data_IF_570884479028
#
_entry.id   IF_570884479028
#
_cell.length_a   1.000
_cell.length_b   1.000
_cell.length_c   1.000
_cell.angle_alpha   90.00
_cell.angle_beta   90.00
_cell.angle_gamma   90.00
#
_symmetry.space_group_name_H-M   'P 1'
#
loop_
_entity.id
_entity.type
_entity.pdbx_description
1 polymer ?
#
# COMPACT_ATOMS: atom_id res chain seq x y z
N UNK A 1 25.03 -61.75 -46.33
CA UNK A 1 23.89 -62.40 -45.31
C UNK A 1 23.99 -61.66 -43.94
N UNK A 2 23.17 -60.92 -43.57
CA UNK A 2 22.79 -59.77 -42.58
C UNK A 2 23.39 -60.38 -41.18
N UNK A 3 23.92 -59.19 -40.11
CA UNK A 3 23.37 -58.88 -39.04
C UNK A 3 23.96 -57.31 -38.94
N UNK A 4 22.93 -56.62 -38.30
CA UNK A 4 23.08 -55.13 -38.06
C UNK A 4 23.19 -55.24 -36.69
N UNK A 5 24.15 -54.64 -36.41
CA UNK A 5 24.47 -54.22 -34.20
C UNK A 5 23.85 -52.90 -34.23
N UNK A 6 22.50 -52.53 -34.01
CA UNK A 6 22.05 -51.55 -33.49
C UNK A 6 23.14 -51.28 -32.54
N UNK A 7 23.46 -49.98 -32.36
CA UNK A 7 23.80 -49.34 -31.10
C UNK A 7 23.05 -48.84 -30.59
N UNK A 8 22.33 -49.50 -29.60
CA UNK A 8 21.36 -48.09 -28.98
C UNK A 8 22.26 -47.41 -27.74
N UNK A 9 22.24 -46.33 -27.97
CA UNK A 9 22.79 -44.70 -27.76
C UNK A 9 21.91 -44.88 -26.22
N UNK A 10 22.36 -45.45 -24.79
CA UNK A 10 21.75 -45.03 -23.55
C UNK A 10 22.00 -43.56 -23.47
N UNK A 11 21.08 -42.71 -23.88
CA UNK A 11 21.20 -41.11 -23.35
C UNK A 11 20.73 -41.48 -21.71
N UNK A 12 21.86 -41.30 -20.59
CA UNK A 12 21.19 -41.25 -19.28
C UNK A 12 21.34 -39.99 -19.11
N UNK A 13 19.85 -38.99 -19.07
CA UNK A 13 19.51 -37.85 -18.51
C UNK A 13 19.73 -37.71 -17.57
N UNK A 14 20.85 -37.36 -17.05
CA UNK A 14 20.86 -37.03 -15.28
C UNK A 14 19.50 -35.73 -14.98
N UNK A 15 18.60 -36.09 -14.93
CA UNK A 15 18.06 -34.84 -14.36
C UNK A 15 18.61 -34.05 -12.89
N UNK A 16 19.19 -33.04 -13.32
CA UNK A 16 19.64 -32.15 -12.38
C UNK A 16 18.36 -31.56 -11.92
N UNK A 17 17.87 -32.35 -10.25
CA UNK A 17 17.31 -31.62 -9.57
C UNK A 17 18.13 -30.28 -9.25
N UNK A 18 17.71 -29.22 -9.44
CA UNK A 18 17.63 -28.32 -8.90
C UNK A 18 16.71 -28.51 -7.54
N UNK A 19 17.56 -28.53 -6.35
CA UNK A 19 17.12 -28.52 -5.27
C UNK A 19 17.30 -26.20 -5.48
N UNK A 20 15.90 -26.26 -5.67
CA UNK A 20 15.25 -24.78 -4.92
C UNK A 20 15.53 -24.87 -3.48
N UNK A 21 16.73 -24.41 -3.03
CA UNK A 21 16.54 -24.25 -1.46
C UNK A 21 15.70 -23.39 -1.09
N UNK A 22 14.29 -23.89 -0.34
CA UNK A 22 13.63 -23.05 -0.07
C UNK A 22 13.92 -22.48 1.09
N UNK A 23 13.70 -21.27 1.37
CA UNK A 23 14.48 -20.50 2.30
C UNK A 23 13.22 -19.28 2.94
N UNK A 24 13.42 -19.23 4.39
CA UNK A 24 12.24 -18.19 4.75
C UNK A 24 11.21 -17.37 4.11
N UNK A 25 10.46 -16.76 4.00
CA UNK A 25 9.79 -15.69 3.33
C UNK A 25 8.59 -14.92 4.02
N UNK A 26 9.26 -14.24 3.41
CA UNK A 26 8.33 -13.01 3.82
C UNK A 26 7.07 -12.54 2.79
N UNK A 27 5.82 -12.68 3.05
CA UNK A 27 4.74 -11.81 2.55
C UNK A 27 4.07 -10.57 3.24
N UNK A 28 4.11 -9.68 2.39
CA UNK A 28 3.04 -8.43 2.66
C UNK A 28 1.98 -8.46 1.98
N UNK A 29 0.64 -7.92 2.42
CA UNK A 29 -0.79 -7.91 1.70
C UNK A 29 -1.61 -6.33 2.47
N UNK A 30 -1.83 -5.28 1.36
CA UNK A 30 -2.48 -4.62 1.85
C UNK A 30 -3.96 -5.10 1.58
N UNK A 31 -5.16 -4.94 2.89
CA UNK A 31 -6.18 -5.55 3.02
C UNK A 31 -7.27 -4.86 2.22
N UNK A 32 -7.03 -3.69 1.93
CA UNK A 32 -8.15 -2.74 1.08
C UNK A 32 -7.15 -1.81 0.73
N UNK A 33 -6.75 -2.29 -0.70
CA UNK A 33 -5.77 -1.31 -1.71
C UNK A 33 -6.66 -0.24 -2.95
N UNK A 34 -7.70 0.47 -2.21
CA UNK A 34 -8.31 1.50 -2.51
C UNK A 34 -9.16 2.16 -1.03
N UNK A 35 -8.69 2.72 -0.13
CA UNK A 35 -9.09 3.17 0.78
C UNK A 35 -9.84 4.92 0.43
N UNK A 36 -11.32 4.27 0.76
CA UNK A 36 -11.86 5.51 0.53
C UNK A 36 -11.78 7.02 1.27
N UNK A 37 -11.30 6.92 2.27
CA UNK A 37 -10.58 7.69 3.82
C UNK A 37 -9.33 6.82 4.19
N UNK A 38 -8.27 7.24 4.35
CA UNK A 38 -7.49 6.77 5.45
C UNK A 38 -7.09 8.35 6.12
N UNK A 39 -7.10 8.03 7.55
CA UNK A 39 -7.16 9.10 8.45
C UNK A 39 -5.58 8.73 9.13
N UNK A 40 -5.54 10.38 9.37
CA UNK A 40 -3.97 10.74 10.27
C UNK A 40 -3.94 9.51 11.14
N UNK A 41 -4.58 8.93 12.11
CA UNK A 41 -4.79 7.72 12.80
C UNK A 41 -4.55 6.27 11.98
N UNK A 42 -4.60 6.64 11.08
CA UNK A 42 -3.57 5.28 10.32
C UNK A 42 -2.37 5.25 9.71
N UNK A 43 -1.81 6.16 10.03
CA UNK A 43 -0.63 6.43 9.38
C UNK A 43 0.82 6.50 10.21
N UNK A 44 0.36 7.10 11.46
CA UNK A 44 1.00 6.61 13.07
C UNK A 44 1.48 5.23 13.02
N UNK A 45 2.40 4.77 12.63
CA UNK A 45 2.84 3.16 12.17
C UNK A 45 2.87 2.69 13.41
N UNK A 46 3.06 3.38 14.51
CA UNK A 46 3.27 2.45 16.10
C UNK A 46 2.72 3.49 16.91
N UNK A 47 1.75 4.65 16.81
CA UNK A 47 1.16 5.60 17.78
C UNK A 47 -0.25 5.71 17.16
N UNK A 48 -1.37 4.65 17.51
CA UNK A 48 -2.98 4.59 17.38
C UNK A 48 -3.83 4.71 16.27
N UNK A 49 -4.78 3.65 16.72
CA UNK A 49 -6.26 3.92 16.92
C UNK A 49 -7.04 3.82 15.70
N UNK A 50 -6.99 3.58 14.57
CA UNK A 50 -8.10 2.73 14.01
C UNK A 50 -8.12 1.48 14.21
N UNK A 51 -9.34 0.91 14.49
CA UNK A 51 -9.67 -0.02 14.52
C UNK A 51 -9.68 -1.33 13.47
N UNK A 52 -9.12 -1.10 12.26
CA UNK A 52 -9.71 -1.61 11.14
C UNK A 52 -8.23 -2.14 10.78
N UNK A 53 -8.07 -3.37 10.40
CA UNK A 53 -6.87 -4.30 9.46
C UNK A 53 -6.45 -3.35 8.09
N UNK A 54 -5.60 -3.06 7.69
CA UNK A 54 -5.33 -2.05 7.02
C UNK A 54 -4.05 -3.31 5.89
N UNK A 55 -2.67 -3.89 7.13
CA UNK A 55 -2.12 -5.04 6.28
C UNK A 55 -1.85 -5.75 6.73
N UNK A 56 -1.40 -6.90 6.28
CA UNK A 56 -0.94 -8.09 6.85
C UNK A 56 0.50 -7.92 7.09
N UNK A 57 1.44 -8.91 7.52
CA UNK A 57 2.55 -9.25 7.12
C UNK A 57 2.59 -10.86 7.92
N UNK A 58 3.09 -11.36 6.72
CA UNK A 58 3.58 -13.18 7.13
C UNK A 58 5.36 -13.50 7.11
N UNK A 59 5.65 -14.23 8.20
CA UNK A 59 6.77 -14.48 7.83
C UNK A 59 6.83 -15.89 7.68
N UNK A 60 7.28 -17.04 7.08
CA UNK A 60 7.12 -18.46 6.34
C UNK A 60 8.20 -18.92 7.01
N UNK A 61 8.64 -19.93 7.51
CA UNK A 61 9.89 -21.31 7.15
C UNK A 61 9.22 -22.50 7.09
N UNK A 62 9.24 -23.28 5.81
CA UNK A 62 8.97 -24.87 5.72
C UNK A 62 10.12 -25.75 6.14
N UNK A 63 11.19 -25.24 6.33
CA UNK A 63 12.54 -26.04 6.35
C UNK A 63 13.04 -26.34 7.70
N UNK A 64 13.89 -27.53 7.62
CA UNK A 64 14.57 -28.30 8.24
C UNK A 64 15.29 -27.32 9.19
N UNK A 65 15.73 -26.05 8.97
CA UNK A 65 16.74 -25.25 9.01
C UNK A 65 16.34 -23.98 10.27
N UNK A 66 17.12 -23.69 10.87
CA UNK A 66 17.36 -22.64 11.63
C UNK A 66 18.05 -21.26 11.09
N UNK A 67 16.93 -20.17 11.63
CA UNK A 67 17.64 -19.09 10.63
C UNK A 67 18.24 -17.90 11.92
N UNK A 68 19.41 -17.79 12.38
CA UNK A 68 19.59 -16.77 13.53
C UNK A 68 20.36 -15.21 12.88
N UNK A 69 19.89 -14.45 13.92
CA UNK A 69 20.60 -12.91 13.73
C UNK A 69 19.70 -12.47 12.61
N UNK A 70 18.32 -12.84 12.44
CA UNK A 70 17.21 -12.43 11.55
C UNK A 70 16.82 -10.77 12.44
N UNK A 71 16.46 -10.22 11.16
CA UNK A 71 16.15 -8.81 11.26
C UNK A 71 15.10 -8.40 9.93
N UNK A 72 14.05 -7.83 10.21
CA UNK A 72 12.64 -7.47 9.35
C UNK A 72 12.76 -6.03 9.20
N UNK A 73 12.71 -5.68 8.03
CA UNK A 73 12.72 -4.05 7.80
C UNK A 73 11.51 -3.91 7.40
N UNK A 74 10.97 -2.66 7.47
CA UNK A 74 9.61 -2.69 7.22
C UNK A 74 9.57 -1.03 6.47
N UNK A 75 9.28 -0.59 5.27
CA UNK A 75 9.95 0.91 4.79
C UNK A 75 8.53 1.13 3.97
N UNK A 76 8.40 2.19 4.20
CA UNK A 76 7.21 3.03 3.66
C UNK A 76 7.60 3.61 2.41
N UNK A 77 7.02 3.92 1.13
CA UNK A 77 7.01 5.05 0.61
C UNK A 77 5.70 5.68 -0.20
N UNK A 78 5.80 6.62 -0.26
CA UNK A 78 5.13 8.10 -0.99
C UNK A 78 5.81 8.18 -2.54
N UNK A 79 4.79 7.58 -3.62
CA UNK A 79 5.74 8.43 -5.10
C UNK A 79 7.27 7.71 -5.33
N UNK A 80 7.94 6.94 -4.49
CA UNK A 80 9.11 6.68 -4.34
C UNK A 80 10.10 6.97 -3.40
N UNK A 81 9.33 8.20 -2.65
CA UNK A 81 10.06 8.88 -1.38
C UNK A 81 9.93 8.04 0.18
N UNK A 82 10.60 7.50 0.63
CA UNK A 82 10.77 7.26 1.49
C UNK A 82 9.77 7.82 2.96
N UNK A 83 9.02 7.64 3.24
CA UNK A 83 8.38 8.13 4.47
C UNK A 83 8.94 7.55 5.92
N UNK A 84 8.62 6.11 6.07
CA UNK A 84 8.83 5.49 7.26
C UNK A 84 9.38 4.16 7.07
N UNK A 85 10.82 3.81 8.14
CA UNK A 85 10.88 2.09 8.47
C UNK A 85 11.11 2.39 9.48
N UNK A 86 10.60 1.46 9.99
CA UNK A 86 11.11 0.49 10.80
C UNK A 86 11.63 -1.07 10.56
N UNK A 87 12.24 -1.23 12.47
CA UNK A 87 13.16 -2.64 12.17
C UNK A 87 12.86 -3.19 13.36
N UNK A 88 12.98 -4.35 13.06
CA UNK A 88 12.95 -5.42 14.48
C UNK A 88 14.50 -5.32 15.33
N UNK A 89 14.58 -5.86 16.44
CA UNK A 89 15.34 -6.46 17.05
C UNK A 89 15.47 -7.76 16.12
N UNK A 90 16.80 -8.11 16.32
CA UNK A 90 17.71 -9.62 15.79
C UNK A 90 16.58 -10.64 16.69
N UNK A 91 16.16 -11.44 15.70
CA UNK A 91 15.61 -12.61 16.24
C UNK A 91 15.94 -14.04 15.41
N UNK A 92 15.43 -15.09 15.68
CA UNK A 92 15.66 -16.29 15.08
C UNK A 92 14.44 -16.80 14.59
N UNK A 93 14.50 -17.34 13.65
CA UNK A 93 13.03 -18.34 12.72
C UNK A 93 13.34 -19.44 12.64
N UNK A 94 12.68 -20.13 13.71
CA UNK A 94 12.71 -21.78 13.69
C UNK A 94 12.57 -22.36 12.41
N UNK A 95 13.42 -24.03 12.70
CA UNK A 95 13.34 -24.64 12.00
C UNK A 95 11.31 -25.40 11.69
N UNK A 96 10.90 -25.72 10.94
CA UNK A 96 9.41 -25.67 10.60
C UNK A 96 8.30 -24.98 10.95
N UNK A 97 8.47 -23.63 11.24
CA UNK A 97 7.82 -22.64 11.90
C UNK A 97 6.26 -22.28 11.38
N UNK A 98 6.58 -22.98 9.56
CA UNK A 98 5.11 -22.41 9.21
C UNK A 98 4.84 -21.41 8.77
N UNK A 99 3.58 -20.69 8.53
CA UNK A 99 3.47 -19.11 8.43
C UNK A 99 2.83 -19.09 9.81
N UNK A 100 2.98 -17.35 9.74
CA UNK A 100 3.05 -16.94 11.09
C UNK A 100 2.73 -14.92 10.85
N UNK A 101 1.72 -14.86 10.63
CA UNK A 101 0.86 -13.30 10.18
C UNK A 101 0.62 -12.92 11.48
N UNK A 102 0.66 -11.56 11.17
CA UNK A 102 0.66 -10.42 12.14
C UNK A 102 -0.30 -9.15 10.99
N UNK A 103 -1.26 -8.48 11.59
CA UNK A 103 -1.46 -7.38 10.95
C UNK A 103 -1.08 -6.01 11.57
N UNK A 104 -1.25 -4.87 11.56
CA UNK A 104 -1.26 -3.63 11.61
C UNK A 104 -1.67 -3.56 13.00
N UNK A 105 -2.76 -3.90 13.35
CA UNK A 105 -3.73 -3.50 14.97
C UNK A 105 -3.01 -4.08 15.81
N UNK A 106 -2.63 -5.80 15.38
CA UNK A 106 -1.77 -6.03 16.32
C UNK A 106 -0.33 -6.34 16.38
N UNK A 107 0.71 -5.47 15.65
CA UNK A 107 2.02 -5.15 15.33
C UNK A 107 2.30 -4.39 16.60
N UNK A 108 1.10 -2.80 16.55
CA UNK A 108 0.86 -1.81 17.46
C UNK A 108 0.97 -2.15 19.10
N UNK A 109 0.33 -3.53 19.02
CA UNK A 109 0.26 -4.09 20.64
C UNK A 109 1.46 -4.56 21.14
N UNK A 110 2.46 -4.57 20.10
CA UNK A 110 3.89 -5.39 20.28
C UNK A 110 3.38 -6.60 20.12
N UNK A 111 2.32 -7.22 19.73
CA UNK A 111 2.00 -8.79 19.58
C UNK A 111 2.17 -9.87 18.33
N UNK A 112 3.68 -9.14 17.60
CA UNK A 112 3.89 -10.00 16.78
C UNK A 112 5.32 -11.54 17.56
N UNK A 113 4.37 -12.49 17.57
CA UNK A 113 5.16 -14.00 18.37
C UNK A 113 5.63 -14.42 17.15
N UNK A 114 6.46 -15.30 17.07
CA UNK A 114 6.74 -16.52 16.69
C UNK A 114 5.79 -17.98 17.35
N UNK A 115 6.31 -18.98 16.63
CA UNK A 115 5.52 -20.54 17.28
C UNK A 115 5.92 -20.60 18.48
N UNK A 116 7.27 -19.83 18.58
CA UNK A 116 7.64 -20.76 20.08
C UNK A 116 7.52 -19.33 21.52
N UNK A 117 6.49 -18.56 20.45
CA UNK A 117 6.50 -17.28 21.75
C UNK A 117 7.51 -16.62 21.51
N UNK A 118 8.65 -16.47 21.08
CA UNK A 118 9.60 -15.37 20.94
C UNK A 118 8.85 -14.53 20.23
N UNK A 119 9.05 -12.70 21.00
CA UNK A 119 8.73 -11.51 20.51
C UNK A 119 9.89 -11.23 19.31
N UNK A 120 8.91 -10.87 17.86
CA UNK A 120 9.57 -9.61 17.24
C UNK A 120 9.61 -8.66 17.61
N UNK A 121 10.18 -8.03 18.35
CA UNK A 121 10.41 -6.39 19.08
C UNK A 121 10.70 -5.00 17.85
N UNK A 122 9.33 -4.89 17.32
CA UNK A 122 9.99 -3.65 15.81
C UNK A 122 10.02 -2.22 16.97
N UNK A 123 11.41 -1.97 16.39
CA UNK A 123 11.70 -0.52 17.10
C UNK A 123 11.40 0.08 15.80
N UNK A 124 10.65 1.50 16.15
CA UNK A 124 11.13 2.26 15.59
C UNK A 124 12.13 3.08 14.70
N UNK A 125 12.86 3.05 13.68
CA UNK A 125 14.61 3.57 13.43
C UNK A 125 14.10 4.99 13.30
N UNK A 126 14.92 5.72 13.91
CA UNK A 126 15.00 7.93 13.34
C UNK A 126 14.68 7.77 12.17
N UNK A 127 13.61 8.45 11.69
CA UNK A 127 13.75 9.05 10.64
C UNK A 127 13.22 10.23 10.34
N UNK A 128 14.15 11.39 10.05
CA UNK A 128 14.23 12.86 9.65
C UNK A 128 14.15 13.17 8.51
N UNK A 129 13.13 13.25 7.22
CA UNK A 129 13.28 13.70 5.95
C UNK A 129 12.27 14.88 6.22
N UNK A 130 12.73 15.96 5.98
CA UNK A 130 11.66 16.98 5.88
C UNK A 130 10.36 16.56 4.88
N UNK A 131 9.98 15.66 4.18
CA UNK A 131 8.73 15.73 3.56
C UNK A 131 7.52 14.80 4.59
N UNK A 132 8.79 14.36 6.19
CA UNK A 132 7.37 13.96 6.83
C UNK A 132 6.89 15.67 7.86
N UNK A 133 7.75 16.06 7.55
CA UNK A 133 7.23 17.58 8.33
C UNK A 133 5.91 17.91 7.49
N UNK A 134 6.06 17.69 6.28
CA UNK A 134 4.91 18.60 5.02
C UNK A 134 4.09 17.53 4.85
N UNK A 135 4.01 16.30 4.90
CA UNK A 135 3.13 15.27 4.90
C UNK A 135 1.85 14.98 6.13
N UNK A 136 3.12 15.68 7.42
CA UNK A 136 2.66 15.88 8.36
C UNK A 136 1.07 17.45 8.83
N UNK A 137 2.26 18.35 8.31
CA UNK A 137 1.02 19.43 7.86
C UNK A 137 0.06 19.48 6.77
N UNK A 138 0.39 18.71 6.10
CA UNK A 138 -1.08 18.12 4.97
C UNK A 138 -2.21 17.86 6.04
N UNK A 139 -1.54 16.32 6.86
CA UNK A 139 -2.19 15.42 7.62
C UNK A 139 -2.99 16.21 8.74
N UNK A 140 -2.15 17.31 9.34
CA UNK A 140 -2.83 17.93 10.53
C UNK A 140 -4.04 19.28 10.39
N UNK A 141 -3.49 19.68 8.61
CA UNK A 141 -4.59 20.88 8.70
C UNK A 141 -5.93 19.94 7.84
N UNK A 142 -5.92 18.37 7.30
CA UNK A 142 -6.83 17.63 6.23
C UNK A 142 -7.90 16.68 6.69
N UNK A 143 -6.90 16.15 8.10
CA UNK A 143 -7.74 14.73 9.17
C UNK A 143 -7.22 13.79 8.14
N UNK A 144 -6.64 13.86 6.60
CA UNK A 144 -6.15 12.84 5.70
C UNK A 144 -4.92 12.23 5.34
N UNK A 145 -4.46 11.38 5.13
CA UNK A 145 -3.49 11.17 4.02
C UNK A 145 -3.40 11.53 3.16
N UNK A 146 -2.46 12.39 1.99
CA UNK A 146 -2.35 12.92 0.98
C UNK A 146 -2.44 12.05 -0.49
N UNK A 147 -2.79 12.72 -1.13
CA UNK A 147 -3.24 12.05 -2.74
C UNK A 147 -1.64 11.32 -2.99
N UNK A 148 -1.84 9.93 -3.51
CA UNK A 148 -0.24 9.27 -3.78
C UNK A 148 -0.55 7.81 -4.33
N UNK A 149 0.61 7.39 -4.83
CA UNK A 149 0.90 5.92 -5.01
C UNK A 149 1.88 5.51 -3.32
N UNK A 150 1.42 4.71 -2.79
CA UNK A 150 1.68 4.09 -1.01
C UNK A 150 2.35 2.90 -1.92
N UNK A 151 3.68 2.59 -1.22
CA UNK A 151 4.13 1.41 -1.20
C UNK A 151 4.72 1.40 -0.07
N UNK A 152 4.22 -0.34 0.79
CA UNK A 152 4.86 -0.77 1.83
C UNK A 152 5.87 -2.00 1.39
N UNK A 153 7.43 -1.56 1.80
CA UNK A 153 8.19 -2.59 1.52
C UNK A 153 8.74 -3.45 2.93
N UNK A 154 9.20 -4.81 2.23
CA UNK A 154 9.34 -5.64 3.44
C UNK A 154 10.48 -6.43 3.13
N UNK A 155 11.71 -6.03 3.87
CA UNK A 155 13.07 -6.89 3.52
C UNK A 155 13.00 -7.99 4.85
N UNK A 156 13.49 -9.17 4.38
CA UNK A 156 13.95 -9.90 5.73
C UNK A 156 15.44 -10.37 5.65
N UNK A 157 16.40 -9.67 6.72
CA UNK A 157 17.07 -9.90 6.37
C UNK A 157 18.09 -11.21 7.67
N UNK A 158 19.06 -11.69 7.03
CA UNK A 158 19.80 -12.29 7.62
C UNK A 158 21.22 -12.49 7.46
N UNK A 159 22.16 -13.44 8.56
CA UNK A 159 23.78 -13.14 8.66
C UNK A 159 24.78 -13.07 6.96
N UNK A 160 23.94 -14.06 6.69
CA UNK A 160 24.52 -13.48 4.88
C UNK A 160 24.04 -12.87 3.74
N UNK A 161 22.98 -11.62 4.31
CA UNK A 161 22.01 -10.75 3.80
C UNK A 161 20.77 -11.03 3.47
N UNK A 162 20.21 -10.48 2.46
CA UNK A 162 18.94 -10.32 2.06
C UNK A 162 18.49 -11.98 1.84
N UNK A 163 17.40 -12.76 2.77
CA UNK A 163 16.91 -13.67 2.76
C UNK A 163 15.60 -13.56 1.60
N UNK A 164 14.81 -12.73 1.78
CA UNK A 164 13.91 -12.12 1.15
C UNK A 164 12.95 -10.70 1.24
N UNK A 165 12.65 -10.77 0.37
CA UNK A 165 12.35 -8.75 -0.19
C UNK A 165 10.81 -9.22 -0.72
N UNK A 166 9.88 -8.23 -0.46
CA UNK A 166 8.09 -8.27 -0.97
C UNK A 166 8.22 -6.67 -1.00
N UNK A 167 6.41 -6.60 -2.24
CA UNK A 167 6.09 -5.36 -1.63
C UNK A 167 4.85 -5.22 -2.02
N UNK A 168 3.89 -4.28 -1.26
CA UNK A 168 2.37 -4.33 -1.90
C UNK A 168 2.34 -2.72 -1.95
N UNK A 169 1.02 -2.45 -2.44
CA UNK A 169 1.08 -1.06 -2.82
C UNK A 169 -0.42 -1.00 -2.77
N UNK A 170 -0.85 0.34 -2.23
CA UNK A 170 -2.45 1.18 -2.82
C UNK A 170 -1.73 2.57 -3.04
N UNK A 171 -3.14 3.06 -4.25
CA UNK A 171 -3.45 4.20 -4.59
C UNK A 171 -4.40 4.77 -3.46
N UNK A 172 -3.98 6.23 -3.14
CA UNK A 172 -4.69 7.03 -2.72
C UNK A 172 -5.35 7.96 -4.06
N UNK A 173 -6.25 7.43 -4.27
CA UNK A 173 -7.01 8.40 -5.48
C UNK A 173 -8.13 9.46 -5.54
N UNK A 174 -8.75 9.85 -4.03
CA UNK A 174 -9.89 10.27 -4.29
C UNK A 174 -10.07 12.08 -3.54
N UNK A 175 -10.16 12.45 -4.78
CA UNK A 175 -11.03 14.25 -4.36
C UNK A 175 -12.20 13.42 -3.69
N UNK A 176 -12.49 13.58 -2.40
CA UNK A 176 -13.50 13.09 -1.89
C UNK A 176 -14.79 14.26 -1.62
N UNK A 177 -14.73 15.33 -1.88
CA UNK A 177 -15.58 15.92 -2.26
C UNK A 177 -15.04 17.16 -3.41
N UNK A 178 -16.28 17.85 -3.76
CA UNK A 178 -16.65 18.96 -4.58
C UNK A 178 -17.20 20.11 -3.93
N UNK A 179 -17.49 20.66 -3.56
CA UNK A 179 -18.47 21.52 -3.09
C UNK A 179 -18.52 23.15 -3.31
N UNK A 180 -19.38 22.91 -4.31
CA UNK A 180 -19.65 24.29 -4.83
C UNK A 180 -20.49 25.75 -3.43
N UNK A 181 -19.55 26.58 -3.87
CA UNK A 181 -19.35 27.69 -3.05
C UNK A 181 -20.59 28.77 -4.11
N UNK A 182 -19.92 29.09 -5.01
CA UNK A 182 -20.90 29.69 -5.90
C UNK A 182 -20.43 30.01 -7.50
N UNK A 183 -21.51 30.27 -8.44
CA UNK A 183 -23.07 30.24 -8.24
C UNK A 183 -23.36 29.24 -8.56
N UNK A 184 -24.32 29.10 -7.95
CA UNK A 184 -25.06 27.64 -8.45
C UNK A 184 -25.61 26.22 -7.44
N UNK A 185 -26.86 25.96 -7.80
CA UNK A 185 -27.08 24.94 -6.17
C UNK A 185 -26.98 23.72 -6.84
N UNK A 186 -26.36 22.97 -5.71
CA UNK A 186 -25.53 21.29 -5.83
C UNK A 186 -26.76 20.31 -6.86
N UNK A 187 -26.26 19.54 -7.58
CA UNK A 187 -26.44 18.78 -8.67
C UNK A 187 -28.15 17.65 -7.66
N UNK A 188 -29.24 17.95 -8.30
CA UNK A 188 -30.02 17.13 -7.53
C UNK A 188 -31.06 17.66 -6.39
N UNK A 189 -30.47 18.79 -5.93
CA UNK A 189 -31.15 19.52 -4.52
C UNK A 189 -32.18 20.04 -5.35
N UNK A 190 -32.95 19.64 -6.38
CA UNK A 190 -34.10 20.34 -6.49
C UNK A 190 -34.30 21.96 -6.76
N UNK A 191 -33.31 22.48 -6.69
CA UNK A 191 -33.48 24.33 -6.67
C UNK A 191 -32.24 24.61 -8.06
N UNK A 192 -33.03 25.39 -8.93
CA UNK A 192 -32.72 26.15 -9.77
C UNK A 192 -31.93 27.39 -9.35
N UNK A 193 -30.99 28.16 -9.53
CA UNK A 193 -30.53 29.16 -9.05
C UNK A 193 -30.56 30.01 -10.32
N UNK A 194 -30.87 31.00 -10.18
CA UNK A 194 -30.80 32.14 -11.67
C UNK A 194 -30.17 32.70 -11.45
N UNK A 195 -29.07 33.03 -11.79
CA UNK A 195 -27.59 33.81 -11.68
C UNK A 195 -27.49 34.76 -12.96
N UNK A 196 -28.25 35.94 -12.71
CA UNK A 196 -28.16 37.60 -13.03
C UNK A 196 -26.90 37.85 -13.30
N UNK A 197 -25.58 37.86 -13.72
CA UNK A 197 -24.38 38.32 -14.67
C UNK A 197 -23.73 37.15 -15.35
N UNK A 198 -23.34 38.65 -16.47
CA UNK A 198 -22.94 38.19 -18.02
C UNK A 198 -20.81 37.36 -17.52
N UNK A 199 -20.86 37.80 -16.23
CA UNK A 199 -19.66 37.28 -15.75
C UNK A 199 -19.43 36.79 -14.37
N UNK A 200 -20.20 35.10 -15.14
CA UNK A 200 -20.24 34.36 -13.40
C UNK A 200 -18.63 33.80 -13.37
N UNK A 201 -18.65 34.24 -12.07
CA UNK A 201 -16.90 33.78 -11.00
C UNK A 201 -17.33 32.35 -10.55
N UNK A 202 -17.33 31.36 -11.14
CA UNK A 202 -17.09 29.70 -10.35
C UNK A 202 -16.19 29.68 -9.30
N UNK A 203 -16.81 29.04 -7.80
CA UNK A 203 -15.53 29.17 -6.60
C UNK A 203 -16.41 27.51 -6.46
N UNK A 204 -15.57 26.64 -6.24
CA UNK A 204 -16.00 25.14 -4.87
C UNK A 204 -14.47 25.23 -4.45
N UNK A 205 -14.78 24.42 -3.20
CA UNK A 205 -13.46 23.86 -2.31
C UNK A 205 -13.73 22.22 -2.99
N UNK A 206 -12.68 21.97 -2.46
CA UNK A 206 -12.27 20.32 -3.41
C UNK A 206 -10.56 20.18 -2.95
N UNK A 207 -10.73 19.01 -2.93
CA UNK A 207 -9.25 18.29 -2.76
C UNK A 207 -8.68 17.69 -4.26
N UNK A 208 -9.17 17.64 -5.27
CA UNK A 208 -8.48 17.03 -6.12
C UNK A 208 -7.66 18.42 -6.85
N UNK A 209 -6.69 17.13 -7.72
CA UNK A 209 -5.21 17.47 -8.12
C UNK A 209 -5.52 18.17 -9.45
N UNK A 210 -6.40 17.70 -10.46
CA UNK A 210 -6.81 18.70 -11.44
C UNK A 210 -8.63 18.82 -11.51
N UNK A 211 -8.90 19.66 -12.04
CA UNK A 211 -10.84 20.14 -12.55
C UNK A 211 -10.93 20.23 -13.63
N UNK A 212 -12.33 19.50 -14.07
CA UNK A 212 -12.32 19.97 -15.92
C UNK A 212 -13.64 20.45 -15.57
N UNK A 213 -13.84 22.16 -15.46
CA UNK A 213 -14.92 22.57 -15.34
C UNK A 213 -15.60 22.39 -17.41
N UNK A 214 -17.12 22.30 -17.35
CA UNK A 214 -17.86 22.12 -18.75
C UNK A 214 -18.94 22.65 -18.56
N UNK A 215 -18.79 23.91 -19.17
CA UNK A 215 -20.25 25.25 -19.30
C UNK A 215 -21.24 24.85 -20.37
N UNK A 216 -22.23 24.89 -19.91
CA UNK A 216 -23.44 24.88 -21.20
C UNK A 216 -24.31 25.98 -20.91
N UNK A 217 -24.64 26.71 -22.39
CA UNK A 217 -25.49 27.91 -22.67
C UNK A 217 -26.82 26.67 -23.14
N UNK A 218 -27.86 27.22 -22.68
CA UNK A 218 -29.04 26.99 -23.20
C UNK A 218 -29.56 27.97 -24.11
N UNK A 219 -29.70 27.84 -25.10
CA UNK A 219 -29.99 28.90 -25.95
C UNK A 219 -31.42 28.93 -25.89
N UNK A 220 -32.09 29.27 -26.30
CA UNK A 220 -33.66 29.86 -26.34
C UNK A 220 -33.90 29.19 -27.57
N UNK A 221 -34.23 28.76 -28.24
CA UNK A 221 -34.76 28.30 -29.55
C UNK A 221 -35.95 29.71 -30.16
N UNK A 222 -35.16 30.06 -30.61
CA UNK A 222 -36.04 31.43 -31.53
C UNK A 222 -36.87 30.59 -31.88
N UNK A 223 -38.46 31.27 -31.23
CA UNK A 223 -39.65 30.75 -31.65
C UNK A 223 -39.83 30.77 -33.63
N UNK A 224 -40.34 30.28 -33.57
CA UNK A 224 -40.12 30.33 -35.45
C UNK A 224 -41.58 31.19 -35.41
N UNK A 225 -41.18 32.32 -36.25
CA UNK A 225 -41.95 33.28 -36.73
C UNK A 225 -42.57 32.65 -38.11
N UNK A 226 -43.25 31.39 -38.04
CA UNK A 226 -43.72 30.76 -39.15
C UNK A 226 -45.08 31.82 -39.37
N UNK A 227 -45.52 32.45 -39.72
CA UNK A 227 -46.70 33.19 -39.93
C UNK A 227 -48.01 32.81 -41.19
#
# INVERSE_FOLDING_TARGET
>A
MMKKYSHSLFFILALFMVHLNAQPTLDIRITDPNPEVIYIADFDIMQLASGDEFFEIAISNFEDQVYEHCVLILSFYKDQQLLAKIESEEFTIPAMLGRRSVNNVELMRDEFYLADGQPIDIRESDLITEEINNIEQDILSSGKIPVGHYELVGVLRGEAGNIDETSDYFDITNPSFVELIAPGSAAGSGFKEEVYTEFPVFQWNGNGSEYQVVVFEKKFALQSLDN
#
